data_IF_369935514953
#
_entry.id   IF_369935514953
#
_cell.length_a   1.000
_cell.length_b   1.000
_cell.length_c   1.000
_cell.angle_alpha   90.00
_cell.angle_beta   90.00
_cell.angle_gamma   90.00
#
_symmetry.space_group_name_H-M   'P 1'
#
loop_
_entity.id
_entity.type
_entity.pdbx_description
1 polymer ?
#
# COMPACT_ATOMS: atom_id res chain seq x y z
N UNK A 1 5.25 2.32 25.22
CA UNK A 1 6.63 2.39 24.81
C UNK A 1 6.40 0.49 24.19
N UNK A 2 5.51 -0.60 24.63
CA UNK A 2 4.99 -1.22 23.82
C UNK A 2 4.06 -1.38 22.44
N UNK A 3 3.13 -0.61 22.38
CA UNK A 3 2.84 -0.46 21.06
C UNK A 3 3.97 0.38 19.69
N UNK A 4 4.30 1.15 20.55
CA UNK A 4 5.59 2.04 19.62
C UNK A 4 6.90 1.08 19.05
N UNK A 5 6.80 -0.05 19.77
CA UNK A 5 7.56 -1.39 19.86
C UNK A 5 7.43 -1.34 18.83
N UNK A 6 6.01 -2.55 19.00
CA UNK A 6 5.81 -3.30 17.86
C UNK A 6 5.49 -2.75 16.61
N UNK A 7 4.86 -1.80 16.59
CA UNK A 7 4.07 -0.96 15.06
C UNK A 7 4.86 -0.87 14.06
N UNK A 8 6.08 -0.17 15.05
CA UNK A 8 7.48 -0.03 14.52
C UNK A 8 8.58 -1.47 13.61
N UNK A 9 8.50 -1.79 14.67
CA UNK A 9 9.01 -3.51 14.09
C UNK A 9 8.27 -4.01 13.17
N UNK A 10 7.16 -4.10 12.85
CA UNK A 10 6.08 -4.30 11.97
C UNK A 10 6.88 -3.90 10.98
N UNK A 11 6.68 -2.39 10.32
CA UNK A 11 7.26 -1.65 8.96
C UNK A 11 8.83 -2.37 9.15
N UNK A 12 9.85 -2.39 9.99
CA UNK A 12 11.04 -2.34 9.44
C UNK A 12 11.51 -4.06 9.24
N UNK A 13 10.06 -4.73 10.14
CA UNK A 13 10.52 -6.78 9.84
C UNK A 13 9.61 -6.56 8.25
N UNK A 14 9.02 -6.22 7.89
CA UNK A 14 8.00 -6.04 5.94
C UNK A 14 9.30 -5.82 5.66
N UNK A 15 10.08 -4.61 6.11
CA UNK A 15 11.39 -4.20 4.57
C UNK A 15 12.32 -4.74 4.79
N UNK A 16 12.96 -5.22 6.11
CA UNK A 16 13.98 -6.46 6.04
C UNK A 16 13.53 -7.69 5.56
N UNK A 17 12.72 -8.03 5.28
CA UNK A 17 11.40 -9.45 4.74
C UNK A 17 12.18 -9.41 3.31
N UNK A 18 12.10 -7.86 2.61
CA UNK A 18 12.20 -7.42 1.41
C UNK A 18 13.50 -7.55 1.41
N UNK A 19 14.23 -6.83 1.55
CA UNK A 19 15.98 -6.91 1.28
C UNK A 19 16.48 -8.19 1.56
N UNK A 20 15.89 -9.08 2.34
CA UNK A 20 16.41 -10.30 2.57
C UNK A 20 16.11 -10.87 1.33
N UNK A 21 14.89 -11.26 0.82
CA UNK A 21 14.12 -11.36 -0.37
C UNK A 21 15.19 -10.73 -1.94
N UNK A 22 15.71 -9.73 -1.95
CA UNK A 22 16.11 -8.61 -2.84
C UNK A 22 17.57 -9.49 -2.93
N UNK A 23 18.41 -9.73 -2.04
CA UNK A 23 19.66 -10.76 -1.63
C UNK A 23 19.69 -11.92 -2.49
N UNK A 24 18.85 -13.16 -1.75
CA UNK A 24 18.41 -14.07 -2.37
C UNK A 24 18.25 -14.32 -3.55
N UNK A 25 17.44 -12.44 -4.77
CA UNK A 25 17.33 -13.03 -6.03
C UNK A 25 18.45 -12.11 -6.79
N UNK A 26 19.54 -11.86 -6.01
CA UNK A 26 21.00 -11.45 -6.54
C UNK A 26 21.10 -9.84 -6.98
N UNK A 27 19.67 -9.42 -6.91
CA UNK A 27 19.41 -7.85 -6.90
C UNK A 27 20.59 -6.84 -5.96
N UNK A 28 20.67 -7.41 -4.73
CA UNK A 28 21.67 -6.81 -3.79
C UNK A 28 23.14 -7.98 -3.20
N UNK A 29 24.05 -7.74 -4.34
CA UNK A 29 25.10 -8.22 -3.44
C UNK A 29 26.35 -7.99 -3.05
N UNK A 30 26.44 -6.45 -2.91
CA UNK A 30 26.83 -6.01 -2.13
C UNK A 30 26.50 -5.52 -0.92
N UNK A 31 27.79 -6.44 0.48
CA UNK A 31 27.29 -5.86 1.70
C UNK A 31 27.12 -4.27 2.42
N UNK A 32 27.70 -3.44 1.67
CA UNK A 32 27.67 -1.60 1.70
C UNK A 32 26.24 -1.34 1.63
N UNK A 33 25.64 -1.93 0.16
CA UNK A 33 24.44 -1.69 -0.67
C UNK A 33 23.13 -2.40 0.33
N UNK A 34 23.03 -2.97 0.79
CA UNK A 34 22.50 -3.46 1.84
C UNK A 34 22.55 -2.95 3.12
N UNK A 35 23.55 -2.98 3.51
CA UNK A 35 23.92 -1.62 4.94
C UNK A 35 22.89 -0.25 4.61
N UNK A 36 22.80 0.20 3.69
CA UNK A 36 22.84 1.66 3.17
C UNK A 36 20.81 1.22 3.07
N UNK A 37 20.70 0.38 2.15
CA UNK A 37 18.95 0.42 2.14
C UNK A 37 18.53 -0.28 3.52
N UNK A 38 19.47 -1.13 4.00
CA UNK A 38 18.39 -1.22 5.34
C UNK A 38 18.52 0.30 6.55
N UNK A 39 19.12 1.05 6.63
CA UNK A 39 19.84 1.97 7.71
C UNK A 39 18.67 2.93 7.31
N UNK A 40 18.42 3.93 5.93
CA UNK A 40 18.29 4.57 5.04
C UNK A 40 16.46 4.41 5.18
N UNK A 41 15.89 3.90 4.14
CA UNK A 41 14.41 3.10 4.17
C UNK A 41 14.05 2.41 5.09
N UNK A 42 14.96 1.85 6.19
CA UNK A 42 14.45 0.99 7.46
C UNK A 42 14.26 2.19 8.05
N UNK A 43 15.27 3.18 8.42
CA UNK A 43 14.63 4.05 9.47
C UNK A 43 13.88 4.99 8.95
N UNK A 44 14.15 5.04 7.90
CA UNK A 44 12.31 5.84 7.80
C UNK A 44 11.19 5.32 7.87
N UNK A 45 11.18 4.15 7.99
CA UNK A 45 9.99 3.06 8.32
C UNK A 45 9.56 2.81 9.86
N UNK A 46 10.71 3.04 10.34
CA UNK A 46 10.74 3.02 12.01
C UNK A 46 10.21 4.74 12.07
N UNK A 47 10.58 5.84 11.62
CA UNK A 47 9.95 7.14 11.91
C UNK A 47 8.75 7.07 11.44
N UNK A 48 7.97 6.19 10.72
CA UNK A 48 6.78 6.24 10.14
C UNK A 48 6.17 5.41 10.80
N UNK A 49 6.46 4.40 11.70
CA UNK A 49 5.80 3.54 12.86
C UNK A 49 5.55 3.97 13.96
N UNK A 50 6.48 5.15 13.96
CA UNK A 50 6.35 5.57 15.69
C UNK A 50 5.60 7.04 15.60
N UNK A 51 5.39 7.61 14.09
CA UNK A 51 4.82 8.45 13.91
C UNK A 51 3.01 8.21 13.65
N UNK A 52 2.97 6.86 12.77
CA UNK A 52 0.87 6.25 13.11
C UNK A 52 0.70 6.19 14.37
N UNK A 53 1.88 5.38 15.24
CA UNK A 53 1.50 5.01 16.42
C UNK A 53 1.06 6.31 17.55
N UNK A 54 1.75 7.59 17.22
CA UNK A 54 1.14 8.70 18.21
C UNK A 54 0.13 8.92 17.51
N UNK A 55 -0.13 9.27 16.01
CA UNK A 55 -1.67 9.56 15.58
C UNK A 55 -2.42 8.14 16.09
N UNK A 56 -2.40 7.16 16.34
CA UNK A 56 -3.57 6.30 16.68
C UNK A 56 -3.56 6.25 17.96
N UNK A 57 -2.78 6.63 19.31
CA UNK A 57 -3.07 6.98 19.98
C UNK A 57 -3.94 8.17 20.33
N UNK A 58 -3.60 9.44 19.85
CA UNK A 58 -4.10 10.65 19.29
C UNK A 58 -5.82 10.61 18.74
N UNK A 59 -6.01 9.52 17.76
CA UNK A 59 -7.26 9.59 17.18
C UNK A 59 -7.48 8.00 17.42
N UNK A 60 -7.85 7.56 18.69
CA UNK A 60 -8.38 6.33 18.74
C UNK A 60 -9.32 5.53 18.37
N UNK A 61 -10.66 6.36 18.24
CA UNK A 61 -11.62 6.27 17.24
C UNK A 61 -11.65 6.34 16.06
N UNK A 62 -10.46 6.73 15.18
CA UNK A 62 -9.67 6.71 13.77
C UNK A 62 -10.92 8.34 13.51
N UNK A 63 -10.85 8.53 11.91
CA UNK A 63 -11.54 9.55 11.43
C UNK A 63 -12.55 8.99 10.70
N UNK A 64 -13.05 10.16 9.88
CA UNK A 64 -14.24 10.05 9.12
C UNK A 64 -13.38 9.72 7.69
N UNK A 65 -13.69 8.78 6.95
CA UNK A 65 -13.11 8.55 5.83
C UNK A 65 -14.22 8.98 4.53
N UNK A 66 -14.35 10.32 4.32
CA UNK A 66 -15.15 10.59 3.07
C UNK A 66 -14.14 10.73 2.04
N UNK A 67 -15.15 11.18 0.72
CA UNK A 67 -14.44 11.27 -0.64
C UNK A 67 -13.26 12.10 -0.78
N UNK A 68 -13.04 13.15 0.26
CA UNK A 68 -12.19 14.11 0.26
C UNK A 68 -11.04 14.02 0.54
N UNK A 69 -10.18 13.29 1.45
CA UNK A 69 -8.86 12.55 1.61
C UNK A 69 -8.69 11.49 0.61
N UNK A 70 -9.55 10.65 -0.07
CA UNK A 70 -9.19 10.01 -1.30
C UNK A 70 -8.89 10.71 -2.68
N UNK A 71 -9.67 11.80 -2.86
CA UNK A 71 -9.08 12.83 -3.86
C UNK A 71 -7.94 13.23 -3.76
N UNK A 72 -7.95 13.81 -2.64
CA UNK A 72 -6.67 14.15 -2.20
C UNK A 72 -5.46 13.77 -2.43
N UNK A 73 -4.97 12.64 -2.22
CA UNK A 73 -4.36 11.55 -2.75
C UNK A 73 -4.24 10.76 -3.59
N UNK A 74 -5.36 10.80 -4.63
CA UNK A 74 -5.25 10.59 -5.90
C UNK A 74 -4.59 11.79 -6.53
N UNK A 75 -5.60 12.79 -6.76
CA UNK A 75 -4.61 14.55 -7.22
C UNK A 75 -3.36 14.74 -6.61
N UNK A 76 -2.66 14.11 -5.97
CA UNK A 76 -1.17 14.01 -5.40
C UNK A 76 -0.60 13.43 -6.14
N UNK A 77 -0.75 11.95 -6.27
CA UNK A 77 -0.13 10.85 -7.24
C UNK A 77 -0.47 11.67 -8.62
N UNK A 78 -1.31 11.93 -9.28
CA UNK A 78 -1.77 12.38 -10.56
C UNK A 78 -1.18 13.30 -11.12
N UNK A 79 -1.11 14.51 -10.00
CA UNK A 79 -0.35 15.68 -9.95
C UNK A 79 1.21 16.07 -10.09
N UNK A 80 1.61 15.05 -9.39
CA UNK A 80 3.09 14.50 -9.77
C UNK A 80 3.58 14.11 -11.03
N UNK A 81 2.28 13.08 -11.25
CA UNK A 81 3.10 12.68 -12.96
C UNK A 81 2.79 13.34 -13.95
N UNK A 82 1.66 14.63 -13.41
CA UNK A 82 1.46 15.19 -14.93
C UNK A 82 2.55 16.06 -15.16
N UNK A 83 3.13 17.06 -13.60
CA UNK A 83 4.63 17.81 -13.65
C UNK A 83 5.34 17.10 -14.19
N UNK A 84 5.49 16.04 -14.29
CA UNK A 84 6.81 14.85 -14.41
C UNK A 84 6.91 15.11 -16.07
N UNK A 85 5.43 14.66 -16.63
CA UNK A 85 4.83 14.87 -17.70
C UNK A 85 5.53 15.87 -18.72
N UNK A 86 5.15 17.14 -17.76
CA UNK A 86 5.24 18.20 -18.67
C UNK A 86 6.56 18.87 -19.05
N UNK A 87 7.71 18.73 -17.98
CA UNK A 87 9.30 18.79 -17.45
C UNK A 87 9.56 17.64 -18.87
N UNK A 88 9.08 16.34 -19.12
CA UNK A 88 9.39 15.52 -19.56
C UNK A 88 10.38 14.17 -18.88
N UNK A 89 9.70 12.98 -19.64
CA UNK A 89 9.98 11.69 -18.63
C UNK A 89 11.49 11.80 -18.99
N UNK A 90 11.98 11.90 -20.07
CA UNK A 90 13.05 10.78 -20.56
C UNK A 90 14.57 11.98 -19.85
N UNK A 91 14.12 13.33 -19.59
CA UNK A 91 14.91 14.61 -19.89
C UNK A 91 15.26 14.35 -17.60
N UNK A 92 14.32 13.95 -17.05
CA UNK A 92 14.73 13.61 -15.48
C UNK A 92 15.55 12.86 -15.19
N UNK A 93 16.90 13.28 -14.68
CA UNK A 93 17.28 12.44 -13.78
C UNK A 93 18.33 12.91 -12.62
N UNK A 94 17.43 13.35 -11.88
CA UNK A 94 17.79 14.31 -10.47
C UNK A 94 18.46 13.30 -9.38
N UNK A 95 19.48 13.57 -8.82
CA UNK A 95 20.14 12.80 -7.80
C UNK A 95 19.19 13.29 -6.19
N UNK A 96 18.30 12.50 -5.89
CA UNK A 96 17.46 12.83 -4.76
C UNK A 96 19.04 12.47 -3.47
N UNK A 97 19.23 11.42 -2.93
CA UNK A 97 19.86 11.15 -2.08
C UNK A 97 20.86 10.45 -3.38
N UNK A 98 22.71 10.75 -3.13
CA UNK A 98 24.02 9.99 -4.39
C UNK A 98 23.71 8.61 -3.71
N UNK A 99 23.84 8.01 -5.13
CA UNK A 99 23.31 6.58 -5.38
C UNK A 99 22.72 5.68 -4.82
N UNK A 100 21.72 6.63 -4.37
CA UNK A 100 20.24 5.62 -3.70
C UNK A 100 18.64 6.04 -4.27
N UNK A 101 18.83 7.55 -4.48
CA UNK A 101 17.36 8.05 -4.49
C UNK A 101 17.91 8.52 -5.70
N UNK A 102 17.01 8.79 -6.75
CA UNK A 102 16.64 9.33 -7.78
C UNK A 102 15.18 9.75 -8.11
N UNK A 103 15.14 10.85 -8.91
CA UNK A 103 13.78 10.98 -9.63
C UNK A 103 14.37 10.89 -11.04
N UNK A 104 14.14 9.64 -11.37
CA UNK A 104 13.97 9.03 -12.52
C UNK A 104 12.99 8.49 -13.67
N UNK A 105 11.97 9.30 -13.81
CA UNK A 105 10.74 8.67 -14.33
C UNK A 105 10.59 7.71 -15.43
N UNK A 106 10.23 6.41 -15.45
CA UNK A 106 9.85 5.22 -16.06
C UNK A 106 8.40 5.26 -16.24
N UNK A 107 8.44 4.48 -17.56
CA UNK A 107 7.15 4.07 -17.55
C UNK A 107 7.37 2.72 -17.29
N UNK A 108 6.13 2.25 -16.57
CA UNK A 108 5.73 0.67 -16.60
C UNK A 108 5.11 -0.12 -17.08
N UNK A 109 5.58 -0.90 -18.31
CA UNK A 109 4.47 -1.95 -18.62
C UNK A 109 4.00 -3.20 -18.28
N UNK A 110 4.24 -3.69 -17.52
CA UNK A 110 4.12 -4.74 -16.46
C UNK A 110 2.45 -4.16 -15.72
N UNK A 111 2.57 -2.90 -15.61
CA UNK A 111 0.86 -2.41 -14.66
C UNK A 111 1.63 -2.34 -13.09
N UNK A 112 2.11 -3.22 -12.78
CA UNK A 112 2.66 -3.88 -10.89
C UNK A 112 3.91 -4.23 -11.37
N UNK A 113 4.39 -3.52 -9.89
CA UNK A 113 5.83 -4.89 -9.56
C UNK A 113 5.92 -6.23 -9.50
N UNK A 114 4.30 -6.51 -9.27
CA UNK A 114 4.11 -8.23 -9.14
C UNK A 114 4.14 -8.72 -10.63
N UNK A 115 3.54 -7.96 -11.57
CA UNK A 115 3.31 -8.17 -12.56
C UNK A 115 4.47 -8.19 -13.67
N UNK A 116 5.93 -7.19 -13.10
CA UNK A 116 7.23 -7.49 -13.24
C UNK A 116 8.28 -8.65 -12.88
N UNK A 117 8.12 -8.38 -11.43
CA UNK A 117 8.63 -9.81 -10.75
C UNK A 117 8.21 -11.20 -11.78
N UNK A 118 7.14 -11.66 -12.07
CA UNK A 118 6.46 -12.62 -12.33
C UNK A 118 6.65 -12.87 -14.09
N UNK A 119 7.36 -11.26 -14.42
CA UNK A 119 7.07 -11.26 -15.74
C UNK A 119 6.18 -11.74 -17.03
N UNK A 120 4.78 -11.39 -15.83
CA UNK A 120 3.63 -11.62 -16.62
C UNK A 120 3.15 -9.76 -17.48
N UNK A 121 2.95 -9.78 -18.24
CA UNK A 121 2.08 -9.09 -19.21
C UNK A 121 1.08 -8.81 -19.25
N UNK A 122 -0.03 -8.14 -18.15
CA UNK A 122 -1.45 -8.01 -17.92
C UNK A 122 -2.02 -7.26 -18.71
N UNK A 123 -3.01 -7.26 -19.29
CA UNK A 123 -3.66 -6.01 -20.02
C UNK A 123 -4.43 -5.25 -19.15
N UNK A 124 -4.22 -3.37 -19.82
CA UNK A 124 -5.09 -3.00 -18.98
C UNK A 124 -6.26 -2.58 -18.37
N UNK A 125 -7.29 -3.70 -19.53
CA UNK A 125 -8.33 -4.00 -19.06
C UNK A 125 -8.65 -4.97 -18.22
N UNK A 126 -7.97 -6.09 -18.18
CA UNK A 126 -7.68 -6.94 -16.68
C UNK A 126 -7.44 -6.51 -15.79
N UNK A 127 -6.35 -5.80 -15.59
CA UNK A 127 -6.14 -4.79 -14.39
C UNK A 127 -7.25 -3.64 -13.76
N UNK A 128 -8.34 -2.81 -14.64
CA UNK A 128 -9.25 -2.29 -14.26
C UNK A 128 -10.09 -3.19 -14.01
N UNK A 129 -10.50 -4.40 -14.25
CA UNK A 129 -11.68 -5.36 -14.04
C UNK A 129 -11.35 -5.65 -13.02
N UNK A 130 -9.45 -5.83 -12.12
CA UNK A 130 -9.60 -6.50 -10.74
C UNK A 130 -9.56 -5.65 -10.11
N UNK A 131 -9.18 -4.30 -10.31
CA UNK A 131 -9.15 -3.50 -9.54
C UNK A 131 -10.21 -2.97 -8.93
N UNK A 132 -11.50 -2.84 -9.92
CA UNK A 132 -13.02 -3.12 -10.03
C UNK A 132 -13.34 -4.15 -8.75
N UNK A 133 -12.98 -5.30 -9.18
CA UNK A 133 -13.42 -6.33 -8.27
C UNK A 133 -12.85 -6.35 -6.52
N UNK A 134 -11.11 -5.52 -6.55
CA UNK A 134 -10.66 -5.51 -5.20
C UNK A 134 -11.17 -4.01 -4.06
N UNK A 135 -11.89 -3.59 -4.87
CA UNK A 135 -12.84 -2.04 -4.47
C UNK A 135 -13.86 -2.78 -4.05
N UNK A 136 -14.58 -3.27 -4.67
CA UNK A 136 -16.05 -3.80 -4.22
C UNK A 136 -15.68 -4.68 -2.67
N UNK A 137 -14.62 -5.90 -3.10
CA UNK A 137 -14.36 -6.60 -1.88
C UNK A 137 -14.09 -5.50 -0.74
N UNK A 138 -12.57 -4.92 -1.02
CA UNK A 138 -12.68 -3.56 0.27
C UNK A 138 -13.46 -3.06 0.89
N UNK A 139 -14.37 -2.08 0.15
CA UNK A 139 -15.59 -1.43 0.48
C UNK A 139 -16.62 -1.96 1.45
N UNK A 140 -17.11 -3.46 0.95
CA UNK A 140 -17.90 -4.52 1.97
C UNK A 140 -17.26 -4.68 2.63
N UNK A 141 -15.79 -5.59 2.24
CA UNK A 141 -15.02 -5.72 3.37
C UNK A 141 -14.92 -5.01 4.95
N UNK A 142 -14.70 -3.25 4.96
CA UNK A 142 -14.39 -3.04 5.60
C UNK A 142 -15.96 -2.18 5.77
N UNK A 143 -16.93 -2.00 5.55
CA UNK A 143 -18.54 -2.19 6.52
C UNK A 143 -19.00 -3.28 7.10
N UNK A 144 -18.48 -4.57 6.69
CA UNK A 144 -18.63 -5.63 7.60
C UNK A 144 -17.83 -5.46 8.66
N UNK A 145 -16.78 -5.21 8.12
CA UNK A 145 -15.63 -5.51 9.62
C UNK A 145 -16.13 -4.05 10.70
N UNK A 146 -16.53 -3.11 10.22
CA UNK A 146 -17.50 -1.91 10.94
C UNK A 146 -18.74 -2.74 11.67
N UNK A 147 -19.34 -3.61 11.26
CA UNK A 147 -20.33 -3.85 11.92
C UNK A 147 -20.36 -4.64 12.91
N UNK A 148 -19.13 -5.15 13.43
CA UNK A 148 -18.56 -5.99 14.02
C UNK A 148 -17.71 -5.26 15.32
N UNK A 149 -16.69 -4.30 14.84
CA UNK A 149 -15.87 -3.68 15.38
C UNK A 149 -15.90 -2.49 15.54
N UNK A 150 -15.47 -1.46 16.46
CA UNK A 150 -15.49 0.08 16.57
C UNK A 150 -13.66 0.27 15.55
N UNK A 151 -14.57 1.49 14.98
CA UNK A 151 -13.66 1.96 13.87
C UNK A 151 -12.54 2.44 14.83
N UNK A 152 -11.20 2.56 14.05
CA UNK A 152 -10.24 2.94 14.34
C UNK A 152 -8.93 3.59 14.05
N UNK A 153 -8.14 4.13 14.20
CA UNK A 153 -7.04 4.84 13.48
C UNK A 153 -6.55 3.68 12.16
N UNK A 154 -6.05 2.94 12.71
CA UNK A 154 -5.69 1.85 11.57
C UNK A 154 -6.37 1.05 10.67
N UNK A 155 -7.72 0.67 10.92
CA UNK A 155 -8.76 0.77 10.11
C UNK A 155 -8.96 2.05 9.25
N UNK A 156 -9.35 2.61 9.70
CA UNK A 156 -9.50 4.22 9.10
C UNK A 156 -8.63 4.32 7.81
N UNK A 157 -6.96 4.41 8.38
CA UNK A 157 -6.39 4.84 7.63
C UNK A 157 -5.88 3.79 6.28
N UNK A 158 -6.30 2.26 6.94
CA UNK A 158 -6.05 1.09 5.85
C UNK A 158 -7.01 1.59 4.49
N UNK A 159 -8.49 2.22 4.96
CA UNK A 159 -9.19 2.07 3.76
C UNK A 159 -9.18 3.18 3.17
N UNK A 160 -8.64 4.26 3.50
CA UNK A 160 -8.45 5.94 2.45
C UNK A 160 -7.53 5.40 1.97
N UNK A 161 -6.19 4.44 2.43
CA UNK A 161 -4.85 4.30 1.69
C UNK A 161 -5.22 3.36 0.05
N UNK A 162 -5.56 2.40 1.18
CA UNK A 162 -5.59 1.16 -0.06
C UNK A 162 -7.05 1.90 -0.96
N UNK A 163 -8.28 2.40 -0.67
CA UNK A 163 -9.14 3.02 -1.96
C UNK A 163 -8.65 3.91 -2.52
N UNK A 164 -7.62 4.94 -2.66
CA UNK A 164 -6.82 6.13 -2.80
C UNK A 164 -5.85 5.36 -4.02
N UNK A 165 -5.57 3.82 -3.48
CA UNK A 165 -4.14 3.44 -4.25
C UNK A 165 -4.85 2.64 -5.44
N UNK A 166 -5.55 2.18 -5.37
CA UNK A 166 -6.94 1.42 -6.41
C UNK A 166 -7.47 2.38 -7.47
N UNK A 167 -7.92 4.07 -6.95
CA UNK A 167 -8.63 5.05 -7.23
C UNK A 167 -6.92 5.35 -8.14
N UNK A 168 -5.91 5.61 -7.78
CA UNK A 168 -4.78 6.05 -8.65
C UNK A 168 -4.24 5.14 -9.54
N UNK A 169 -4.00 3.82 -8.98
CA UNK A 169 -3.63 3.04 -10.00
C UNK A 169 -4.40 2.86 -11.23
N UNK A 170 -6.14 2.64 -10.96
CA UNK A 170 -6.73 2.78 -11.77
C UNK A 170 -7.21 3.98 -12.91
N UNK A 171 -6.91 4.78 -12.66
CA UNK A 171 -6.66 6.22 -13.46
C UNK A 171 -5.49 6.24 -14.46
N UNK A 172 -4.28 5.70 -13.72
CA UNK A 172 -2.85 5.05 -14.44
C UNK A 172 -3.26 4.66 -16.09
N UNK A 173 -4.11 3.67 -15.71
CA UNK A 173 -4.27 3.12 -17.21
C UNK A 173 -5.31 3.37 -17.80
N UNK A 174 -6.49 4.48 -17.38
CA UNK A 174 -7.04 4.85 -18.02
C UNK A 174 -6.22 6.69 -18.80
N UNK A 175 -5.48 7.16 -17.93
CA UNK A 175 -4.85 8.52 -18.77
C UNK A 175 -3.93 8.18 -19.46
N UNK A 176 -2.66 7.14 -19.01
CA UNK A 176 -1.14 6.94 -19.44
C UNK A 176 -1.62 5.59 -20.37
N UNK A 177 -2.57 5.08 -20.45
CA UNK A 177 -2.53 3.57 -20.90
C UNK A 177 -1.05 2.40 -20.36
N UNK A 178 -0.45 2.85 -19.58
CA UNK A 178 0.44 2.50 -18.51
C UNK A 178 0.53 2.95 -17.44
N UNK A 179 1.71 2.96 -16.53
CA UNK A 179 2.00 3.43 -14.96
C UNK A 179 3.03 4.16 -15.32
N UNK A 180 3.07 5.64 -14.83
CA UNK A 180 4.52 6.28 -14.89
C UNK A 180 5.58 6.04 -13.25
N UNK A 181 6.19 5.76 -13.22
CA UNK A 181 6.52 5.91 -11.89
C UNK A 181 8.09 6.64 -11.93
N UNK A 182 7.80 7.69 -10.81
CA UNK A 182 8.98 8.85 -10.77
C UNK A 182 9.96 8.76 -9.79
N UNK A 183 10.29 7.86 -9.11
CA UNK A 183 11.16 7.57 -7.76
C UNK A 183 11.89 6.63 -7.99
N UNK A 184 13.15 6.25 -8.16
CA UNK A 184 13.83 5.14 -8.37
C UNK A 184 14.86 5.45 -7.20
N UNK A 185 14.61 4.03 -6.77
CA UNK A 185 15.20 3.63 -5.33
C UNK A 185 16.24 2.41 -6.01
N UNK A 186 17.57 3.20 -6.03
CA UNK A 186 18.62 1.72 -6.22
C UNK A 186 18.97 0.88 -5.69
N UNK A 187 19.44 -0.29 -6.10
CA UNK A 187 19.06 -0.93 -7.60
C UNK A 187 17.75 -1.94 -7.68
N UNK A 188 17.04 -1.08 -6.95
CA UNK A 188 15.66 -2.18 -6.23
C UNK A 188 14.29 -2.24 -7.15
N UNK A 189 14.22 -1.13 -7.24
CA UNK A 189 12.46 -0.37 -8.12
C UNK A 189 12.49 1.02 -8.46
N UNK A 190 11.72 1.09 -9.28
CA UNK A 190 10.93 2.48 -9.39
C UNK A 190 9.99 2.15 -8.86
N UNK A 191 9.35 3.93 -8.22
CA UNK A 191 7.96 4.22 -7.50
C UNK A 191 6.86 4.65 -8.06
N UNK A 192 6.08 4.59 -7.48
CA UNK A 192 5.46 6.45 -7.23
C UNK A 192 4.67 6.51 -6.31
N UNK A 193 3.85 7.74 -5.99
CA UNK A 193 3.46 7.68 -4.61
C UNK A 193 2.20 7.29 -4.11
N UNK A 194 1.82 6.20 -5.40
CA UNK A 194 0.49 5.48 -4.98
C UNK A 194 1.15 4.25 -4.00
N UNK A 195 2.12 3.84 -4.65
CA UNK A 195 2.66 2.67 -4.54
C UNK A 195 3.37 2.79 -2.33
N UNK A 196 3.39 3.99 -2.35
CA UNK A 196 4.07 4.12 -0.83
C UNK A 196 2.70 4.22 0.31
N UNK A 197 1.59 4.29 -0.30
CA UNK A 197 0.13 4.36 0.69
C UNK A 197 -0.09 3.28 0.39
N UNK A 198 -0.19 2.38 -0.42
CA UNK A 198 -0.93 0.94 -0.96
C UNK A 198 0.33 0.43 0.24
N UNK A 199 1.61 0.71 0.22
CA UNK A 199 2.41 -0.05 1.23
C UNK A 199 1.48 -0.15 2.67
N UNK A 200 1.58 1.64 2.84
CA UNK A 200 0.92 1.43 4.06
C UNK A 200 -0.19 1.27 4.52
N UNK A 201 -1.14 0.90 3.57
CA UNK A 201 -2.39 0.29 3.96
C UNK A 201 -2.07 -0.84 4.10
N UNK A 202 -1.01 -2.05 3.65
CA UNK A 202 -1.01 -3.07 4.37
C UNK A 202 -0.36 -2.86 5.71
N UNK A 203 0.40 -2.42 5.78
CA UNK A 203 1.53 -1.78 7.28
C UNK A 203 -0.25 -1.80 8.23
N UNK A 204 -1.01 -1.24 7.54
CA UNK A 204 -2.44 -0.58 8.72
C UNK A 204 -3.03 -1.66 9.04
N UNK A 205 -3.23 -2.94 7.90
CA UNK A 205 -4.05 -3.66 8.18
C UNK A 205 -3.23 -4.83 9.18
N UNK A 206 -1.51 -5.05 8.73
CA UNK A 206 -0.64 -6.04 9.56
C UNK A 206 -1.39 -5.20 10.96
N UNK A 207 -0.76 -3.95 11.53
CA UNK A 207 -0.95 -3.86 12.53
C UNK A 207 -2.73 -3.77 13.51
N UNK A 208 -3.75 -4.06 12.45
CA UNK A 208 -4.86 -3.85 13.03
C UNK A 208 -4.93 -5.68 13.54
N UNK A 209 -4.54 -6.42 12.46
CA UNK A 209 -4.62 -7.74 12.63
C UNK A 209 -3.91 -8.19 14.30
N UNK A 210 -2.62 -7.76 14.65
CA UNK A 210 -1.75 -7.95 15.59
C UNK A 210 -2.70 -7.58 16.95
N UNK A 211 -3.00 -6.06 16.71
CA UNK A 211 -3.89 -5.65 17.42
C UNK A 211 -5.13 -6.29 17.74
N UNK A 212 -5.50 -6.96 17.30
CA UNK A 212 -7.07 -7.86 17.27
C UNK A 212 -6.84 -9.40 17.93
N UNK A 213 -5.45 -9.57 17.70
CA UNK A 213 -4.94 -10.66 18.10
C UNK A 213 -4.95 -11.93 17.13
N UNK A 214 -5.39 -11.83 16.07
CA UNK A 214 -6.26 -12.36 14.84
C UNK A 214 -4.97 -13.48 14.92
N UNK A 215 -3.82 -13.13 14.75
CA UNK A 215 -2.66 -14.40 14.36
C UNK A 215 -2.59 -15.21 15.83
N UNK A 216 -2.89 -15.16 16.93
CA UNK A 216 -2.78 -16.35 17.81
C UNK A 216 -4.66 -16.61 17.86
N UNK A 217 -5.27 -16.23 17.40
CA UNK A 217 -6.56 -16.75 17.33
C UNK A 217 -6.65 -18.03 16.94
N UNK A 218 -7.20 -19.32 17.49
CA UNK A 218 -7.17 -20.73 16.89
C UNK A 218 -9.18 -20.43 16.21
N UNK A 219 -9.02 -20.12 15.04
CA UNK A 219 -10.21 -20.31 14.39
C UNK A 219 -10.29 -22.05 13.59
N UNK A 220 -11.67 -22.53 13.24
CA UNK A 220 -11.61 -23.65 12.55
C UNK A 220 -11.98 -23.09 11.35
N UNK A 221 -12.02 -24.07 10.04
CA UNK A 221 -12.15 -24.22 8.86
C UNK A 221 -13.53 -23.73 8.60
N UNK A 222 -14.48 -23.91 9.67
CA UNK A 222 -15.88 -24.82 10.12
C UNK A 222 -16.44 -23.23 10.14
N UNK A 223 -15.58 -22.65 11.04
CA UNK A 223 -15.85 -20.57 11.30
C UNK A 223 -15.90 -20.22 10.31
N UNK A 224 -14.43 -19.98 10.15
CA UNK A 224 -14.11 -19.00 8.76
C UNK A 224 -14.67 -19.54 7.54
N UNK A 225 -15.31 -20.30 7.37
CA UNK A 225 -16.70 -20.63 6.66
C UNK A 225 -17.94 -19.91 6.85
N UNK A 226 -18.48 -20.12 7.93
CA UNK A 226 -19.31 -19.82 8.18
C UNK A 226 -19.45 -17.93 8.52
N UNK A 227 -17.96 -17.47 8.42
CA UNK A 227 -17.99 -16.28 8.63
C UNK A 227 -17.90 -15.57 7.20
N UNK A 228 -17.76 -16.24 6.41
CA UNK A 228 -17.70 -15.75 4.85
C UNK A 228 -19.06 -16.15 4.35
N UNK A 229 -20.14 -17.04 4.69
CA UNK A 229 -21.55 -16.65 4.54
C UNK A 229 -22.19 -15.67 5.45
N UNK A 230 -21.69 -15.22 6.51
CA UNK A 230 -22.06 -14.00 7.43
C UNK A 230 -21.60 -13.15 6.21
N UNK A 231 -20.13 -12.81 5.77
CA UNK A 231 -20.26 -11.42 4.83
C UNK A 231 -20.73 -11.49 3.23
N UNK A 232 -21.16 -12.35 2.72
CA UNK A 232 -21.82 -12.52 1.85
C UNK A 232 -23.69 -12.17 2.34
N UNK A 233 -23.87 -12.85 2.81
CA UNK A 233 -25.07 -12.47 3.64
C UNK A 233 -25.42 -10.66 4.01
N UNK A 234 -24.80 -10.13 4.69
CA UNK A 234 -24.42 -8.62 4.76
C UNK A 234 -24.55 -8.21 3.76
N UNK A 235 -23.63 -8.27 2.49
CA UNK A 235 -23.74 -8.04 1.53
C UNK A 235 -24.96 -7.72 1.15
N UNK A 236 -25.79 -8.98 0.58
CA UNK A 236 -26.71 -9.21 0.12
C UNK A 236 -28.63 -7.83 0.98
N UNK A 237 -28.28 -7.92 2.65
CA UNK A 237 -29.27 -7.21 3.20
C UNK A 237 -28.79 -5.98 3.32
N UNK A 238 -27.67 -5.15 3.09
CA UNK A 238 -27.13 -3.73 2.35
C UNK A 238 -27.80 -3.67 1.12
N UNK A 239 -28.14 -4.15 0.21
CA UNK A 239 -28.52 -3.48 -0.95
C UNK A 239 -29.72 -3.60 -1.02
N UNK A 240 -30.39 -4.35 -0.14
CA UNK A 240 -32.23 -4.19 0.06
C UNK A 240 -32.54 -2.99 0.89
N UNK A 241 -31.66 -2.10 1.36
CA UNK A 241 -32.02 -1.19 2.65
C UNK A 241 -31.39 0.30 1.92
N UNK A 242 -30.78 0.45 0.69
CA UNK A 242 -30.64 1.33 -0.18
C UNK A 242 -31.52 1.73 -0.97
#
# INVERSE_FOLDING_TARGET
MKDYLRNSAIMAFGWLAFLVMMVISGMISETYRFLVLLVIPGGFLVVTGLLFTYLALKYPRGYAVTIWPILGLVFLDQGIKLLVYFIGVEQLNLQIIPDLIYLQPQYNTYGSYLGSLLGMEISNLSYIVLYIVFAFFIIEGYHFYLSRNEKNFWTSSFYLSLVAGICASSLDKLLWGKTLDTLYIKPLFVCDIKDFYITYALFFLGAEIIRQGYLASKTTLKEDWLLLKEFFHFIGRRRCQR
#
